data_IF_868798725601
#
_entry.id   IF_868798725601
#
_cell.length_a   1.000
_cell.length_b   1.000
_cell.length_c   1.000
_cell.angle_alpha   90.00
_cell.angle_beta   90.00
_cell.angle_gamma   90.00
#
_symmetry.space_group_name_H-M   'P 1'
#
loop_
_entity.id
_entity.type
_entity.pdbx_description
1 polymer ?
#
# COMPACT_ATOMS: atom_id res chain seq x y z
N UNK A 1 -10.45 8.79 -3.54
CA UNK A 1 -9.59 8.04 -3.30
C UNK A 1 -9.71 6.66 -3.48
N UNK A 2 -8.80 5.77 -3.51
CA UNK A 2 -9.07 4.45 -3.70
C UNK A 2 -8.36 4.12 -2.42
N UNK A 3 -8.50 2.71 -2.14
CA UNK A 3 -7.58 1.67 -1.21
C UNK A 3 -7.25 0.77 -2.23
N UNK A 4 -6.10 -0.01 -2.10
CA UNK A 4 -5.75 -0.83 -2.65
C UNK A 4 -4.34 -1.59 -1.17
N UNK A 5 -4.68 -3.04 -1.30
CA UNK A 5 -3.71 -3.73 -0.66
C UNK A 5 -3.07 -4.37 -1.15
N UNK A 6 -1.58 -4.78 -0.35
CA UNK A 6 -0.49 -5.77 -1.21
C UNK A 6 -0.30 -7.49 0.12
N UNK A 7 -0.16 -8.25 -0.20
CA UNK A 7 0.14 -9.21 0.23
C UNK A 7 1.01 -10.57 -0.20
N UNK A 8 1.14 -11.35 0.30
CA UNK A 8 2.04 -12.44 -0.95
C UNK A 8 1.53 -13.20 -1.92
N UNK A 9 -0.24 -12.36 -1.45
CA UNK A 9 -1.00 -13.32 -2.98
C UNK A 9 -1.41 -12.36 -4.11
N UNK A 10 -0.60 -10.81 -4.14
CA UNK A 10 -0.38 -10.04 -4.93
C UNK A 10 -0.26 -8.42 -4.79
N UNK A 11 0.09 -8.04 -5.79
CA UNK A 11 0.77 -6.66 -5.55
C UNK A 11 -0.61 -5.67 -5.84
N UNK A 12 -2.28 -5.70 -6.16
CA UNK A 12 -3.25 -4.97 -6.05
C UNK A 12 -4.33 -5.26 -5.94
N UNK A 13 -4.73 -5.66 -4.19
CA UNK A 13 -5.72 -6.38 -3.83
C UNK A 13 -6.67 -4.82 -3.49
N UNK A 14 -7.63 -4.91 -4.22
CA UNK A 14 -8.85 -3.96 -4.43
C UNK A 14 -9.91 -3.89 -3.06
N UNK A 15 -9.29 -3.03 -1.86
CA UNK A 15 -9.91 -3.00 -0.45
C UNK A 15 -11.24 -1.78 -0.70
N UNK A 16 -11.00 -0.73 -1.51
CA UNK A 16 -11.89 0.47 -1.78
C UNK A 16 -11.64 0.77 -3.35
N UNK A 17 -12.65 0.87 -3.83
CA UNK A 17 -12.79 1.41 -5.49
C UNK A 17 -12.68 2.92 -5.57
N UNK A 18 -12.61 3.75 -6.32
CA UNK A 18 -12.61 4.87 -6.68
C UNK A 18 -14.10 5.69 -6.14
N UNK A 19 -14.82 4.80 -6.85
CA UNK A 19 -16.64 5.14 -7.37
C UNK A 19 -17.37 4.24 -5.71
N UNK A 20 -16.36 3.76 -5.34
CA UNK A 20 -17.61 2.97 -3.96
C UNK A 20 -16.41 3.38 -2.51
N UNK A 21 -16.62 4.59 -2.49
CA UNK A 21 -16.40 5.40 -1.20
C UNK A 21 -17.25 4.81 -0.09
N UNK A 22 -17.05 4.06 0.71
CA UNK A 22 -17.67 3.34 2.13
C UNK A 22 -18.13 4.97 2.76
N UNK A 23 -19.77 4.91 3.02
CA UNK A 23 -20.32 6.08 3.89
C UNK A 23 -20.66 6.14 5.41
N UNK A 24 -20.56 5.40 5.64
CA UNK A 24 -21.20 4.69 7.18
C UNK A 24 -20.24 4.01 7.89
N UNK A 25 -20.01 3.51 8.82
CA UNK A 25 -19.50 2.95 10.08
C UNK A 25 -19.75 1.54 9.52
N UNK A 26 -21.21 1.10 9.22
CA UNK A 26 -20.96 -0.57 8.97
C UNK A 26 -20.33 -1.13 7.86
N UNK A 27 -20.44 0.28 6.60
CA UNK A 27 -19.91 -0.53 5.32
C UNK A 27 -17.99 0.09 5.34
N UNK A 28 -17.60 0.83 6.63
CA UNK A 28 -16.51 0.68 6.71
C UNK A 28 -15.95 -0.75 7.36
N UNK A 29 -16.87 -0.90 8.64
CA UNK A 29 -16.32 -2.28 9.58
C UNK A 29 -16.35 -3.53 8.36
N UNK A 30 -17.10 -3.71 6.66
CA UNK A 30 -16.40 -5.17 6.35
C UNK A 30 -16.21 -4.46 5.48
N UNK A 31 -15.01 -3.41 4.94
CA UNK A 31 -14.23 -3.26 4.58
C UNK A 31 -12.77 -3.69 5.57
N UNK A 32 -12.95 -3.16 6.63
CA UNK A 32 -11.97 -4.07 7.98
C UNK A 32 -12.18 -5.17 7.71
N UNK A 33 -13.18 -6.10 7.99
CA UNK A 33 -13.54 -7.50 8.34
C UNK A 33 -12.62 -7.81 6.69
N UNK A 34 -13.02 -7.75 5.83
CA UNK A 34 -12.11 -8.16 4.59
C UNK A 34 -10.44 -7.86 4.59
N UNK A 35 -9.93 -6.59 4.93
CA UNK A 35 -8.36 -6.71 5.31
C UNK A 35 -8.19 -7.67 6.36
N UNK A 36 -8.96 -7.66 7.43
CA UNK A 36 -8.62 -8.42 8.72
C UNK A 36 -8.18 -10.65 8.12
N UNK A 37 -9.62 -10.46 6.67
CA UNK A 37 -9.51 -12.08 6.71
C UNK A 37 -8.37 -12.19 5.52
N UNK A 38 -8.25 -11.11 5.12
CA UNK A 38 -7.33 -11.24 4.01
C UNK A 38 -5.43 -11.68 4.60
N UNK A 39 -5.35 -10.69 5.45
CA UNK A 39 -4.35 -10.52 6.18
C UNK A 39 -4.39 -12.08 7.10
N UNK A 40 -5.40 -13.23 7.16
CA UNK A 40 -5.23 -14.37 8.05
C UNK A 40 -4.67 -15.47 7.01
N UNK A 41 -5.13 -14.83 5.60
CA UNK A 41 -5.07 -16.58 4.79
C UNK A 41 -4.49 -16.06 3.50
N UNK A 42 -3.31 -14.68 3.70
CA UNK A 42 -2.49 -14.71 2.42
C UNK A 42 -1.31 -15.43 2.59
N UNK A 43 -0.82 -16.06 1.62
CA UNK A 43 0.59 -16.70 1.06
C UNK A 43 1.39 -15.48 1.73
N UNK A 44 2.46 -16.16 2.63
CA UNK A 44 3.95 -15.44 3.07
C UNK A 44 4.50 -14.87 2.20
N UNK A 45 4.77 -13.66 1.95
CA UNK A 45 5.26 -12.95 1.50
C UNK A 45 5.38 -11.49 1.35
N UNK A 46 5.71 -10.74 0.19
CA UNK A 46 5.32 -8.91 0.69
C UNK A 46 5.63 -9.27 -0.85
N UNK A 47 4.70 -8.31 -1.57
CA UNK A 47 4.65 -7.40 -2.91
C UNK A 47 4.57 -5.50 -2.96
N UNK A 48 5.40 -4.98 -1.26
CA UNK A 48 5.44 -3.77 -1.53
C UNK A 48 5.84 -2.90 -2.11
N UNK A 49 7.13 -3.72 -2.87
CA UNK A 49 7.54 -3.27 -4.27
C UNK A 49 6.79 -3.15 -5.47
N UNK A 50 6.34 -3.61 -6.27
CA UNK A 50 5.41 -3.58 -7.24
C UNK A 50 4.18 -2.98 -6.83
N UNK A 51 3.65 -3.18 -5.46
CA UNK A 51 2.41 -2.47 -5.35
C UNK A 51 2.28 -1.23 -5.22
N UNK A 52 3.53 -0.82 -4.64
CA UNK A 52 4.04 1.32 -5.13
C UNK A 52 3.97 1.25 -6.06
N UNK A 53 5.23 0.48 -7.06
CA UNK A 53 5.14 0.99 -8.37
C UNK A 53 4.11 0.89 -9.39
N UNK A 54 3.10 -0.31 -8.97
CA UNK A 54 1.78 0.03 -9.78
C UNK A 54 1.31 1.06 -9.31
N UNK A 55 1.10 1.37 -8.38
CA UNK A 55 -0.11 2.64 -7.68
C UNK A 55 0.57 4.08 -8.64
N UNK A 56 2.11 3.96 -8.37
CA UNK A 56 2.33 5.42 -8.98
C UNK A 56 2.16 5.62 -10.44
N UNK A 57 2.08 4.66 -11.22
CA UNK A 57 2.15 3.97 -12.65
C UNK A 57 0.44 4.28 -12.69
N UNK A 58 -0.43 3.60 -12.63
CA UNK A 58 -2.05 3.95 -12.04
C UNK A 58 -2.32 5.11 -11.83
N UNK A 59 -1.91 5.61 -10.90
CA UNK A 59 -2.72 7.16 -10.19
C UNK A 59 -2.66 7.97 -11.82
N UNK A 60 -1.13 8.56 -12.60
CA UNK A 60 -1.25 9.42 -13.53
C UNK A 60 -2.07 9.18 -14.94
N UNK A 61 -2.63 8.31 -14.97
CA UNK A 61 -3.89 7.57 -15.92
C UNK A 61 -5.06 8.40 -15.91
N UNK A 62 -5.16 8.98 -14.69
CA UNK A 62 -6.40 9.58 -14.35
C UNK A 62 -6.17 10.95 -14.66
N UNK A 63 -6.88 12.35 -15.32
CA UNK A 63 -6.20 13.36 -15.05
C UNK A 63 -6.27 14.31 -13.90
N UNK A 64 -5.37 14.94 -12.81
CA UNK A 64 -5.27 15.86 -11.94
C UNK A 64 -4.77 16.88 -12.14
N UNK A 65 -4.66 17.49 -10.88
CA UNK A 65 -3.46 18.63 -10.98
C UNK A 65 -2.24 18.41 -10.08
N UNK A 66 -2.82 17.13 -9.03
CA UNK A 66 -1.90 16.53 -8.49
C UNK A 66 -2.20 15.13 -8.16
N UNK A 67 -0.93 14.93 -8.19
CA UNK A 67 -1.23 13.01 -7.59
C UNK A 67 -0.50 12.96 -6.12
N UNK A 68 -0.91 11.65 -5.82
CA UNK A 68 -0.58 11.44 -3.84
C UNK A 68 -1.02 9.61 -3.68
N UNK A 69 0.40 9.44 -3.44
CA UNK A 69 0.56 7.83 -2.94
C UNK A 69 0.98 7.63 -2.03
N UNK A 70 -0.04 6.97 -1.19
CA UNK A 70 0.60 6.84 0.16
C UNK A 70 0.79 5.55 0.87
N UNK A 71 1.90 4.99 0.97
CA UNK A 71 1.89 3.23 1.60
C UNK A 71 2.02 3.52 2.99
N UNK A 72 1.29 2.75 3.79
CA UNK A 72 1.56 2.20 5.73
C UNK A 72 1.69 1.31 5.20
N UNK A 73 2.38 0.71 6.00
CA UNK A 73 3.71 -0.86 6.44
C UNK A 73 3.87 -1.24 7.38
N UNK A 74 4.30 -1.98 8.16
CA UNK A 74 4.33 -2.28 9.33
C UNK A 74 5.93 -2.09 9.79
N UNK A 75 6.55 -1.89 8.34
CA UNK A 75 7.83 -1.47 8.70
C UNK A 75 8.89 -2.73 8.59
N UNK A 76 8.63 -3.98 8.55
CA UNK A 76 9.38 -4.96 8.43
C UNK A 76 9.60 -5.60 6.80
N UNK A 77 10.28 -4.56 6.39
CA UNK A 77 11.02 -4.54 4.92
C UNK A 77 12.14 -5.70 5.21
N UNK A 78 12.86 -5.94 5.76
CA UNK A 78 13.96 -6.78 6.22
C UNK A 78 13.38 -8.13 5.75
N UNK A 79 12.34 -8.31 6.82
CA UNK A 79 11.57 -9.87 6.78
C UNK A 79 11.41 -10.32 5.17
N UNK A 80 11.72 -9.63 4.42
CA UNK A 80 10.87 -9.73 3.16
C UNK A 80 11.67 -9.59 2.02
N UNK A 81 13.20 -9.25 2.47
CA UNK A 81 14.52 -9.14 2.05
C UNK A 81 14.61 -7.87 1.12
N UNK A 82 13.19 -6.83 1.75
CA UNK A 82 13.07 -5.23 0.78
C UNK A 82 14.58 -4.68 0.97
N UNK A 83 15.42 -3.99 0.14
CA UNK A 83 16.11 -2.91 0.71
C UNK A 83 15.64 -1.89 0.45
N UNK A 84 15.90 -1.16 1.92
CA UNK A 84 15.15 0.41 1.81
C UNK A 84 15.73 1.30 0.84
N UNK A 85 16.96 1.26 0.22
CA UNK A 85 17.28 2.15 -1.34
C UNK A 85 16.39 1.99 -2.05
N UNK A 86 15.62 0.83 -2.82
CA UNK A 86 15.25 0.17 -4.00
C UNK A 86 13.46 0.55 -3.62
N UNK A 87 13.06 0.64 -2.45
CA UNK A 87 11.86 1.29 -1.88
C UNK A 87 11.61 2.72 -2.54
N UNK A 88 12.81 3.57 -1.46
CA UNK A 88 12.96 4.56 -2.24
C UNK A 88 12.97 5.30 -3.56
N UNK A 89 14.02 4.56 -4.12
CA UNK A 89 13.96 4.70 -5.41
C UNK A 89 12.57 4.54 -6.30
N UNK A 90 11.72 3.92 -5.95
CA UNK A 90 10.31 3.28 -6.16
C UNK A 90 9.89 4.74 -5.88
N UNK A 91 9.36 4.88 -4.85
CA UNK A 91 8.64 6.39 -4.27
C UNK A 91 9.20 7.53 -5.07
N UNK A 92 10.12 7.57 -5.88
CA UNK A 92 10.75 9.17 -6.34
C UNK A 92 10.87 8.24 -8.05
N UNK A 93 10.12 7.25 -8.74
CA UNK A 93 10.01 7.09 -10.36
C UNK A 93 9.32 7.62 -10.77
N UNK A 94 8.34 8.43 -10.25
CA UNK A 94 7.60 9.51 -11.02
C UNK A 94 7.77 11.22 -10.54
N UNK A 95 8.28 12.13 -10.96
CA UNK A 95 8.44 13.45 -10.27
C UNK A 95 6.78 14.08 -10.08
N UNK A 96 6.25 13.56 -11.06
CA UNK A 96 4.65 14.04 -10.78
C UNK A 96 3.85 13.63 -9.58
N UNK A 97 4.45 12.89 -8.79
CA UNK A 97 3.53 12.28 -7.84
C UNK A 97 4.51 12.60 -6.58
N UNK A 98 3.52 12.82 -5.62
CA UNK A 98 3.96 12.99 -4.69
C UNK A 98 3.76 11.64 -3.65
N UNK A 99 4.59 10.73 -3.66
CA UNK A 99 4.82 9.46 -3.17
C UNK A 99 5.35 9.35 -0.85
N UNK A 100 4.35 8.80 -0.39
CA UNK A 100 4.90 9.04 1.05
C UNK A 100 4.87 7.68 1.29
N UNK A 101 5.31 6.94 2.35
CA UNK A 101 5.64 5.89 3.38
C UNK A 101 5.72 6.16 4.53
N UNK A 102 4.51 5.69 5.36
CA UNK A 102 4.33 5.64 6.88
C UNK A 102 4.59 4.19 7.23
N UNK A 103 5.49 4.04 7.93
CA UNK A 103 5.75 3.03 8.65
C UNK A 103 5.04 2.88 10.55
N UNK A 104 4.36 1.88 10.50
CA UNK A 104 3.60 1.62 11.77
C UNK A 104 4.41 0.63 12.39
N UNK A 105 5.41 0.59 13.14
CA UNK A 105 6.03 -0.33 13.68
C UNK A 105 5.98 0.04 14.99
N UNK A 106 6.87 -0.71 16.36
CA UNK A 106 7.33 -0.43 17.17
C UNK A 106 9.08 -0.68 17.09
N UNK A 107 9.45 0.20 18.05
CA UNK A 107 10.96 0.94 18.25
C UNK A 107 11.89 -0.83 18.51
N UNK A 108 11.40 -1.22 19.14
CA UNK A 108 12.07 -2.44 19.82
C UNK A 108 12.62 -3.64 18.25
N UNK A 109 11.64 -3.83 17.07
CA UNK A 109 11.88 -4.66 16.08
C UNK A 109 12.45 -4.36 14.66
N UNK A 110 12.40 -3.09 14.57
CA UNK A 110 12.88 -2.95 13.20
C UNK A 110 13.62 -1.17 13.69
N UNK A 111 15.05 -1.77 14.20
CA UNK A 111 15.57 -0.40 13.75
C UNK A 111 17.74 -0.95 13.80
N UNK A 112 17.61 -1.59 12.47
CA UNK A 112 19.10 -1.57 12.21
C UNK A 112 19.20 -1.41 11.29
#
# INVERSE_FOLDING_TARGET
>A
YDIAGHSGDGYNIGLVPINKIPKDKKQRLEILKTMHAHAQFCMSGDHTLEGTEHAIKEIVKEEADEYFVIVLSDANLSRYGIHPAKFAQILTTNPQVNAFAFFIGSLGDQAT
#
